data_IF_011822755707
#
_entry.id   IF_011822755707
#
_cell.length_a   1.000
_cell.length_b   1.000
_cell.length_c   1.000
_cell.angle_alpha   90.00
_cell.angle_beta   90.00
_cell.angle_gamma   90.00
#
_symmetry.space_group_name_H-M   'P 1'
#
loop_
_entity.id
_entity.type
_entity.pdbx_description
1 polymer ?
#
# COMPACT_ATOMS: atom_id res chain seq x y z
N UNK A 1 3.90 9.84 -18.52
CA UNK A 1 4.13 8.58 -18.14
C UNK A 1 4.94 8.29 -17.01
N UNK A 2 4.73 8.51 -16.19
CA UNK A 2 5.08 7.93 -14.58
C UNK A 2 4.02 7.76 -13.63
N UNK A 3 3.78 6.31 -13.61
CA UNK A 3 2.75 5.50 -13.33
C UNK A 3 3.11 5.05 -11.80
N UNK A 4 2.86 5.49 -10.62
CA UNK A 4 3.63 4.96 -8.91
C UNK A 4 3.38 3.50 -8.94
N UNK A 5 1.71 3.47 -9.12
CA UNK A 5 1.27 1.74 -9.02
C UNK A 5 2.37 1.44 -9.31
N UNK A 6 2.47 1.32 -11.02
CA UNK A 6 2.83 -0.03 -11.57
C UNK A 6 4.32 0.38 -11.10
N UNK A 7 4.83 0.71 -10.85
CA UNK A 7 6.67 0.92 -10.21
C UNK A 7 6.41 0.39 -8.85
N UNK A 8 5.61 0.19 -7.75
CA UNK A 8 5.30 -0.35 -6.58
C UNK A 8 4.99 -1.52 -7.05
N UNK A 9 3.87 -1.67 -7.76
CA UNK A 9 3.71 -3.28 -8.05
C UNK A 9 5.17 -4.18 -8.27
N UNK A 10 5.48 -3.83 -9.48
CA UNK A 10 6.96 -4.71 -9.90
C UNK A 10 8.25 -4.38 -8.79
N UNK A 11 8.15 -3.72 -7.76
CA UNK A 11 9.05 -3.63 -6.96
C UNK A 11 8.87 -5.20 -5.92
N UNK A 12 7.20 -4.40 -5.68
CA UNK A 12 7.10 -5.79 -4.57
C UNK A 12 6.97 -7.29 -5.50
N UNK A 13 6.62 -7.34 -6.28
CA UNK A 13 6.90 -8.97 -6.91
C UNK A 13 8.14 -9.44 -6.70
N UNK A 14 9.26 -8.04 -7.68
CA UNK A 14 10.49 -8.88 -7.22
C UNK A 14 10.94 -8.91 -5.82
N UNK A 15 10.62 -8.28 -4.55
CA UNK A 15 10.54 -8.52 -3.52
C UNK A 15 10.01 -9.78 -3.27
N UNK A 16 8.86 -10.25 -3.26
CA UNK A 16 8.72 -11.48 -3.14
C UNK A 16 9.51 -12.86 -3.66
N UNK A 17 9.83 -12.36 -4.53
CA UNK A 17 10.83 -13.51 -5.54
C UNK A 17 12.05 -13.99 -4.44
N UNK A 18 12.74 -12.06 -4.28
CA UNK A 18 13.82 -12.24 -3.64
C UNK A 18 14.24 -13.22 -1.98
N UNK A 19 12.82 -12.58 -1.63
CA UNK A 19 12.69 -13.09 -0.14
C UNK A 19 12.19 -14.27 -0.05
N UNK A 20 11.86 -15.34 -0.82
CA UNK A 20 11.49 -16.60 -0.38
C UNK A 20 13.16 -17.25 -0.38
N UNK A 21 13.69 -16.78 -1.18
CA UNK A 21 14.74 -17.26 -0.67
C UNK A 21 16.08 -17.34 0.54
N UNK A 22 15.74 -16.85 1.46
CA UNK A 22 16.13 -16.04 2.38
C UNK A 22 15.37 -16.94 3.84
N UNK A 23 15.95 -17.33 5.04
CA UNK A 23 14.43 -17.67 5.93
C UNK A 23 14.78 -16.39 6.79
N UNK A 24 14.00 -15.89 6.51
CA UNK A 24 13.89 -14.25 7.54
C UNK A 24 12.32 -13.72 7.28
N UNK A 25 11.43 -13.10 7.61
CA UNK A 25 10.46 -12.37 7.80
C UNK A 25 10.79 -11.05 6.92
N UNK A 26 9.58 -10.73 6.14
CA UNK A 26 9.99 -9.86 5.34
C UNK A 26 8.62 -8.84 5.38
N UNK A 27 8.54 -7.32 5.96
CA UNK A 27 7.26 -6.82 5.84
C UNK A 27 7.24 -5.75 4.44
N UNK A 28 6.90 -5.42 3.98
CA UNK A 28 6.56 -4.38 2.24
C UNK A 28 6.32 -3.27 3.30
N UNK A 29 6.37 -2.07 3.15
CA UNK A 29 5.91 -1.08 3.22
C UNK A 29 5.87 0.61 2.47
N UNK A 30 4.63 0.89 1.99
CA UNK A 30 4.79 2.21 1.66
C UNK A 30 5.12 3.52 2.87
N UNK A 31 5.91 4.54 2.42
CA UNK A 31 6.07 5.18 2.95
C UNK A 31 4.87 6.43 3.07
N UNK A 32 5.43 7.57 3.08
CA UNK A 32 4.56 8.98 3.16
C UNK A 32 3.98 8.91 2.13
N UNK A 33 2.46 9.09 1.91
CA UNK A 33 1.03 8.90 0.91
C UNK A 33 0.50 10.44 1.26
N UNK A 34 0.45 12.09 1.01
CA UNK A 34 -0.20 12.94 1.49
C UNK A 34 -1.59 12.74 0.45
N UNK A 35 -2.61 13.59 0.84
CA UNK A 35 -3.72 13.33 0.27
C UNK A 35 -4.06 13.53 -1.23
N UNK A 36 -3.40 14.09 -1.82
CA UNK A 36 -3.62 14.61 -3.49
C UNK A 36 -2.48 13.08 -3.82
N UNK A 37 -2.17 12.06 -3.33
CA UNK A 37 -1.82 11.24 -4.12
C UNK A 37 -2.33 9.69 -3.49
N UNK A 38 -3.65 9.94 -2.82
CA UNK A 38 -4.30 8.26 -2.20
C UNK A 38 -4.96 8.47 -3.30
N UNK A 39 -5.32 8.59 -4.35
CA UNK A 39 -6.04 8.07 -5.43
C UNK A 39 -4.99 7.54 -6.78
N UNK A 40 -4.15 8.31 -6.49
CA UNK A 40 -3.07 7.88 -8.17
C UNK A 40 -1.90 6.82 -7.13
N UNK A 41 -2.06 6.10 -5.98
CA UNK A 41 -0.95 5.37 -5.14
C UNK A 41 -1.64 4.45 -4.32
N UNK A 42 -2.14 5.07 -3.20
CA UNK A 42 -2.02 3.92 -1.87
C UNK A 42 -3.40 3.26 -1.96
N UNK A 43 -4.81 3.94 -2.58
CA UNK A 43 -6.20 3.28 -2.83
C UNK A 43 -6.17 2.30 -3.91
N UNK A 44 -5.26 2.71 -4.80
CA UNK A 44 -4.91 1.18 -6.17
C UNK A 44 -4.57 -0.25 -5.58
N UNK A 45 -3.26 0.33 -5.27
CA UNK A 45 -2.31 -0.28 -4.12
C UNK A 45 -3.10 -1.45 -3.13
N UNK A 46 -4.17 -0.74 -2.60
CA UNK A 46 -5.25 -1.76 -1.73
C UNK A 46 -5.89 -2.33 -2.38
N UNK A 47 -6.44 -2.22 -3.47
CA UNK A 47 -7.33 -2.94 -4.83
C UNK A 47 -6.45 -3.74 -4.98
N UNK A 48 -4.93 -3.75 -5.68
CA UNK A 48 -4.29 -4.66 -6.00
C UNK A 48 -4.37 -5.57 -4.69
N UNK A 49 -4.18 -5.25 -3.87
CA UNK A 49 -3.67 -6.41 -2.48
C UNK A 49 -5.07 -7.19 -2.07
N UNK A 50 -6.67 -6.18 -2.34
CA UNK A 50 -7.88 -7.48 -1.91
C UNK A 50 -7.67 -8.27 -3.07
N UNK A 51 -7.59 -8.04 -4.06
CA UNK A 51 -8.04 -8.95 -5.12
C UNK A 51 -6.69 -10.19 -5.61
N UNK A 52 -5.93 -9.85 -4.33
CA UNK A 52 -4.66 -10.88 -4.24
C UNK A 52 -4.98 -11.77 -2.97
N UNK A 53 -5.68 -11.19 -2.01
CA UNK A 53 -6.13 -11.83 -0.87
C UNK A 53 -7.51 -12.73 -1.42
N UNK A 54 -8.08 -12.54 -2.30
CA UNK A 54 -9.56 -13.01 -2.59
C UNK A 54 -8.80 -14.40 -3.31
N UNK A 55 -7.76 -14.25 -3.89
CA UNK A 55 -7.03 -15.45 -4.65
C UNK A 55 -6.16 -16.39 -3.82
N UNK A 56 -6.34 -15.86 -2.49
CA UNK A 56 -5.93 -16.79 -1.60
C UNK A 56 -4.37 -16.69 -1.57
N UNK A 57 -3.58 -15.50 -1.83
CA UNK A 57 -2.51 -14.90 -1.94
C UNK A 57 -2.65 -14.13 -0.66
N UNK A 58 -1.43 -13.33 -0.24
CA UNK A 58 -1.07 -12.44 0.53
C UNK A 58 -1.03 -11.40 -0.15
N UNK A 59 -1.24 -9.90 0.58
CA UNK A 59 -1.16 -9.06 0.14
C UNK A 59 -0.01 -8.30 -0.61
N UNK A 60 -0.34 -7.44 -1.62
CA UNK A 60 0.94 -6.92 -2.14
C UNK A 60 2.11 -6.36 -0.96
N UNK A 61 1.06 -5.19 -0.34
CA UNK A 61 2.32 -5.18 0.91
C UNK A 61 1.62 -5.30 1.85
N UNK A 62 2.64 -5.42 3.32
CA UNK A 62 1.84 -5.82 4.47
C UNK A 62 1.29 -4.45 5.42
N UNK A 63 1.95 -3.15 4.82
CA UNK A 63 0.99 -2.10 5.65
C UNK A 63 1.75 -0.81 4.44
N UNK A 64 0.70 0.63 4.58
CA UNK A 64 1.07 1.79 3.97
C UNK A 64 0.99 2.90 4.62
N UNK A 65 1.49 3.88 4.51
CA UNK A 65 1.69 5.35 5.47
C UNK A 65 0.45 5.84 4.72
N UNK A 66 -0.12 6.68 5.54
CA UNK A 66 -1.56 7.99 5.02
C UNK A 66 -0.34 8.87 6.13
N UNK A 67 -0.71 10.15 4.99
CA UNK A 67 0.19 11.18 6.20
C UNK A 67 -0.91 12.32 5.28
N UNK A 68 -1.88 12.24 6.58
CA UNK A 68 -2.84 13.77 6.51
C UNK A 68 -2.16 14.56 7.64
N UNK A 69 -0.99 14.87 7.91
CA UNK A 69 -0.44 16.04 8.57
C UNK A 69 -0.83 17.38 8.36
N UNK A 70 -0.72 17.44 6.91
CA UNK A 70 -1.06 18.83 6.25
C UNK A 70 -2.57 18.79 6.55
N UNK A 71 -3.94 18.26 6.84
CA UNK A 71 -4.76 18.07 7.07
C UNK A 71 -5.39 18.34 8.05
N UNK A 72 -6.81 18.76 8.52
CA UNK A 72 -7.11 19.18 9.92
C UNK A 72 -7.13 18.08 10.57
N UNK A 73 -7.27 17.68 11.95
CA UNK A 73 -7.15 16.56 12.73
C UNK A 73 -8.53 15.72 12.41
N UNK A 74 -9.63 16.26 12.36
CA UNK A 74 -10.75 15.41 12.23
C UNK A 74 -10.85 15.19 10.75
N UNK A 75 -10.49 15.63 9.28
CA UNK A 75 -10.07 14.79 8.53
C UNK A 75 -9.17 13.93 7.63
N UNK A 76 -7.75 14.21 8.69
CA UNK A 76 -6.74 13.21 8.72
C UNK A 76 -7.42 11.59 9.33
N UNK A 77 -8.03 11.82 10.80
CA UNK A 77 -8.87 10.53 11.52
C UNK A 77 -9.88 9.98 10.67
N UNK A 78 -10.48 11.15 9.98
CA UNK A 78 -11.81 10.33 9.09
C UNK A 78 -11.14 9.77 7.64
N UNK A 79 -10.23 9.78 7.18
CA UNK A 79 -9.42 9.47 6.16
C UNK A 79 -8.60 8.54 6.52
N UNK A 80 -7.94 8.57 7.57
CA UNK A 80 -7.88 7.26 8.25
C UNK A 80 -8.40 5.76 8.09
N UNK A 81 -9.33 5.88 9.07
CA UNK A 81 -10.75 5.58 8.94
C UNK A 81 -11.21 5.18 8.04
N UNK A 82 -11.54 5.37 6.41
CA UNK A 82 -11.83 5.12 5.39
C UNK A 82 -10.84 4.07 4.75
N UNK A 83 -9.08 4.36 5.02
CA UNK A 83 -8.48 3.56 4.80
C UNK A 83 -7.93 2.45 5.15
N UNK A 84 -8.20 2.33 6.64
CA UNK A 84 -8.01 1.25 7.49
C UNK A 84 -8.93 0.57 7.38
N UNK A 85 -10.29 0.85 7.45
CA UNK A 85 -11.45 -0.34 6.59
C UNK A 85 -11.47 -1.12 5.31
N UNK A 86 -10.30 0.06 4.33
CA UNK A 86 -10.52 -0.94 2.88
C UNK A 86 -9.10 -1.81 3.38
N UNK A 87 -8.23 -2.00 4.32
CA UNK A 87 -7.02 -2.47 4.00
C UNK A 87 -7.03 -3.75 4.95
#
# INVERSE_FOLDING_TARGET
>A
NKDMVTGAVALAEFAHIVAAKYDITVALHTDHCPKDKLDGYVRPLLDVSAERVAKGLNPLFQSHMWDGSAETLADNLAIGQELLAKA
#
